data_IF_905399443847
#
_entry.id   IF_905399443847
#
_cell.length_a   1.000
_cell.length_b   1.000
_cell.length_c   1.000
_cell.angle_alpha   90.00
_cell.angle_beta   90.00
_cell.angle_gamma   90.00
#
_symmetry.space_group_name_H-M   'P 1'
#
loop_
_entity.id
_entity.type
_entity.pdbx_description
1 polymer ?
#
# COMPACT_ATOMS: atom_id res chain seq x y z
N UNK A 1 10.92 -18.96 -0.26
CA UNK A 1 11.13 -17.52 -0.23
C UNK A 1 11.01 -16.75 0.89
N UNK A 2 11.17 -16.15 1.63
CA UNK A 2 10.17 -15.54 2.59
C UNK A 2 9.49 -14.33 1.99
N UNK A 3 8.37 -14.17 2.88
CA UNK A 3 7.36 -13.56 2.48
C UNK A 3 7.95 -12.13 2.51
N UNK A 4 8.82 -11.85 3.18
CA UNK A 4 9.41 -10.13 3.61
C UNK A 4 10.13 -10.32 5.09
N UNK A 5 11.05 -9.56 5.52
CA UNK A 5 11.67 -8.96 6.26
C UNK A 5 11.58 -8.00 7.88
N UNK A 6 10.90 -8.83 8.83
CA UNK A 6 9.76 -7.81 9.92
C UNK A 6 10.97 -7.67 10.95
N UNK A 7 10.58 -6.73 11.27
CA UNK A 7 11.39 -5.75 12.78
C UNK A 7 9.70 -5.96 13.64
N UNK A 8 10.11 -6.37 14.68
CA UNK A 8 9.15 -6.73 15.85
C UNK A 8 9.85 -6.23 17.17
N UNK A 9 9.14 -4.60 17.16
CA UNK A 9 9.89 -3.66 18.01
C UNK A 9 8.77 -3.84 19.10
N UNK A 10 8.48 -4.29 20.32
CA UNK A 10 8.55 -4.69 21.89
C UNK A 10 9.06 -4.59 23.07
N UNK A 11 8.38 -3.93 24.20
CA UNK A 11 8.80 -4.02 25.43
C UNK A 11 8.93 -5.53 26.01
N UNK A 12 7.81 -6.53 25.91
CA UNK A 12 6.75 -7.35 26.49
C UNK A 12 7.41 -8.28 25.87
N UNK A 13 8.26 -9.20 26.48
CA UNK A 13 8.83 -10.64 26.03
C UNK A 13 7.67 -11.38 25.59
N UNK A 14 6.65 -12.00 26.71
CA UNK A 14 5.61 -12.89 26.28
C UNK A 14 4.87 -12.24 25.46
N UNK A 15 4.41 -10.99 24.80
CA UNK A 15 3.73 -10.52 23.23
C UNK A 15 4.68 -10.98 22.31
N UNK A 16 5.80 -10.14 22.20
CA UNK A 16 6.56 -11.40 21.29
C UNK A 16 7.03 -12.57 21.30
N UNK A 17 7.01 -13.39 21.90
CA UNK A 17 6.59 -14.82 22.21
C UNK A 17 6.21 -15.10 21.52
N UNK A 18 4.29 -14.62 21.55
CA UNK A 18 2.90 -15.54 21.18
C UNK A 18 3.20 -15.17 19.65
N UNK A 19 3.74 -13.80 19.50
CA UNK A 19 3.42 -13.74 17.85
C UNK A 19 4.49 -14.11 17.06
N UNK A 20 5.74 -14.50 17.41
CA UNK A 20 6.77 -14.88 16.73
C UNK A 20 6.61 -16.26 15.63
N UNK A 21 5.90 -17.10 16.58
CA UNK A 21 5.44 -18.44 15.76
C UNK A 21 4.75 -18.67 14.86
N UNK A 22 3.68 -17.68 15.13
CA UNK A 22 2.44 -17.39 14.18
C UNK A 22 3.20 -16.13 12.59
N UNK A 23 4.15 -15.44 12.64
CA UNK A 23 4.65 -14.64 11.73
C UNK A 23 5.75 -15.62 11.04
N UNK A 24 6.20 -16.29 11.39
CA UNK A 24 7.25 -17.18 10.93
C UNK A 24 6.10 -18.46 10.35
N UNK A 25 5.16 -18.86 10.81
CA UNK A 25 4.23 -19.69 10.20
C UNK A 25 4.01 -19.09 8.85
N UNK A 26 3.20 -18.19 8.78
CA UNK A 26 3.39 -17.32 7.34
C UNK A 26 4.47 -17.15 6.55
N UNK A 27 5.52 -17.33 7.17
CA UNK A 27 6.48 -17.31 6.06
C UNK A 27 7.13 -15.75 5.86
N UNK A 28 7.13 -15.11 7.15
CA UNK A 28 8.23 -14.34 7.29
C UNK A 28 8.93 -14.42 8.51
N UNK A 29 10.44 -13.41 8.22
CA UNK A 29 11.68 -13.45 8.88
C UNK A 29 11.30 -12.38 9.36
N UNK A 30 11.36 -12.82 10.82
CA UNK A 30 11.72 -11.58 11.80
C UNK A 30 12.76 -11.81 13.00
N UNK A 31 12.74 -10.45 13.06
CA UNK A 31 13.91 -9.82 13.88
C UNK A 31 13.01 -9.00 14.77
N UNK A 32 13.50 -9.69 16.07
CA UNK A 32 12.99 -9.24 17.47
C UNK A 32 13.77 -7.31 18.18
N UNK A 33 13.02 -6.57 18.49
CA UNK A 33 13.57 -5.88 19.70
C UNK A 33 13.04 -5.20 20.78
N UNK A 34 13.69 -5.03 22.18
CA UNK A 34 13.13 -5.03 23.51
C UNK A 34 13.22 -3.48 23.42
N UNK A 35 13.67 -2.58 23.05
CA UNK A 35 14.04 -1.57 23.17
C UNK A 35 13.90 -0.60 22.03
N UNK A 36 13.73 0.97 22.65
CA UNK A 36 13.89 1.88 21.21
C UNK A 36 15.52 2.12 20.29
N UNK A 37 16.59 1.85 21.59
CA UNK A 37 17.56 1.82 20.88
C UNK A 37 17.65 0.47 19.96
N UNK A 38 17.71 -0.48 20.21
CA UNK A 38 17.62 -1.60 20.07
C UNK A 38 17.20 -2.07 18.43
N UNK A 39 15.78 -1.49 18.87
CA UNK A 39 14.92 -1.15 17.30
C UNK A 39 15.35 -0.33 15.91
N UNK A 40 16.21 0.86 16.58
CA UNK A 40 16.66 1.48 15.63
C UNK A 40 18.43 1.39 15.26
N UNK A 41 19.25 0.49 16.06
CA UNK A 41 19.97 0.00 15.74
C UNK A 41 19.95 -1.31 14.09
N UNK A 42 18.82 -2.11 14.64
CA UNK A 42 18.60 -3.18 13.56
C UNK A 42 17.87 -2.15 12.57
N UNK A 43 17.59 -1.64 12.72
CA UNK A 43 16.79 -0.44 11.58
C UNK A 43 18.09 -0.15 10.73
N UNK A 44 18.92 0.78 11.54
CA UNK A 44 19.98 0.96 10.39
C UNK A 44 21.13 0.25 10.14
N UNK A 45 21.07 -1.63 10.31
CA UNK A 45 21.95 -2.51 10.04
C UNK A 45 21.71 -3.66 9.66
N UNK A 46 20.51 -3.83 9.07
CA UNK A 46 19.88 -4.54 8.31
C UNK A 46 18.84 -4.41 7.77
N UNK A 47 18.14 -4.83 6.37
CA UNK A 47 17.49 -5.06 5.60
C UNK A 47 16.01 -4.77 6.48
N UNK A 48 15.55 -4.54 6.77
CA UNK A 48 13.55 -4.82 7.00
C UNK A 48 12.55 -4.34 5.70
N UNK A 49 11.45 -4.96 5.86
CA UNK A 49 10.46 -4.67 4.97
C UNK A 49 9.38 -3.61 5.45
N UNK A 50 9.19 -4.25 6.69
CA UNK A 50 8.50 -3.23 7.16
C UNK A 50 8.47 -3.48 9.12
N UNK A 51 8.12 -2.21 9.64
CA UNK A 51 8.24 -2.79 11.12
C UNK A 51 7.21 -2.35 11.71
N UNK A 52 6.78 -3.60 12.61
CA UNK A 52 5.64 -3.92 13.72
C UNK A 52 6.40 -2.98 14.67
N UNK A 53 5.77 -2.22 15.33
CA UNK A 53 6.42 -1.10 17.13
C UNK A 53 5.01 -1.45 17.84
N UNK A 54 5.65 -1.38 18.44
CA UNK A 54 4.64 -1.37 20.23
C UNK A 54 4.84 0.03 20.65
N UNK A 55 3.88 1.37 20.35
CA UNK A 55 3.34 2.53 20.68
C UNK A 55 4.02 2.53 21.71
N UNK A 56 3.90 1.73 23.04
CA UNK A 56 4.73 2.12 24.84
C UNK A 56 6.09 0.62 24.51
N UNK A 57 7.10 1.49 24.01
CA UNK A 57 8.58 0.88 24.22
C UNK A 57 9.23 0.93 25.32
N UNK A 58 8.87 1.68 26.42
CA UNK A 58 9.90 2.16 27.49
C UNK A 58 9.17 1.56 28.57
N UNK A 59 8.05 2.35 28.94
CA UNK A 59 7.14 1.60 30.04
C UNK A 59 5.72 0.65 30.24
N UNK A 60 5.95 -0.23 30.57
CA UNK A 60 4.94 -1.52 30.64
C UNK A 60 3.76 -0.87 31.17
N UNK A 61 2.60 -0.09 31.04
CA UNK A 61 1.19 0.31 31.89
C UNK A 61 1.11 1.84 32.07
N UNK A 62 2.06 2.66 31.07
CA UNK A 62 2.25 4.20 31.03
C UNK A 62 1.62 4.39 29.72
N UNK A 63 -0.11 5.07 30.31
CA UNK A 63 -0.94 5.49 29.08
C UNK A 63 -0.19 6.74 27.96
N UNK A 64 0.59 6.95 28.69
CA UNK A 64 1.97 8.40 27.96
C UNK A 64 2.53 7.66 27.15
N UNK A 65 3.24 6.96 27.51
CA UNK A 65 4.37 6.24 26.38
C UNK A 65 4.17 6.24 25.44
N UNK A 66 4.39 6.98 24.37
CA UNK A 66 4.94 6.87 22.93
C UNK A 66 6.36 6.83 22.22
N UNK A 67 6.78 6.20 22.78
CA UNK A 67 8.27 6.46 22.48
C UNK A 67 8.32 5.57 21.38
N UNK A 68 7.37 4.35 20.82
CA UNK A 68 7.51 3.56 19.13
C UNK A 68 7.46 4.63 18.36
N UNK A 69 6.65 5.93 18.58
CA UNK A 69 6.93 6.98 17.46
C UNK A 69 8.14 7.49 16.60
N UNK A 70 9.05 7.36 17.91
CA UNK A 70 10.66 7.05 17.79
C UNK A 70 11.07 6.61 16.88
N UNK A 71 10.94 5.68 16.82
CA UNK A 71 11.03 4.23 16.18
C UNK A 71 10.44 4.14 14.45
N UNK A 72 9.26 4.54 14.64
CA UNK A 72 8.31 5.03 13.29
C UNK A 72 8.96 6.30 12.65
N UNK A 73 9.37 7.18 13.16
CA UNK A 73 10.11 8.15 12.61
C UNK A 73 11.11 7.92 11.54
N UNK A 74 12.10 6.82 12.31
CA UNK A 74 13.24 6.27 11.97
C UNK A 74 13.07 5.74 11.02
N UNK A 75 12.26 5.08 10.84
CA UNK A 75 11.33 3.71 9.93
C UNK A 75 11.55 4.47 8.34
N UNK A 76 10.91 5.68 8.40
CA UNK A 76 9.82 6.47 7.69
C UNK A 76 11.70 7.08 7.52
N UNK A 77 12.15 7.66 7.92
CA UNK A 77 13.24 8.16 7.67
C UNK A 77 14.26 7.32 6.29
N UNK A 78 14.30 5.74 6.48
CA UNK A 78 14.77 4.97 5.89
C UNK A 78 14.08 4.52 4.57
N UNK A 79 12.52 4.99 4.29
CA UNK A 79 11.34 4.70 3.72
C UNK A 79 10.90 3.19 4.06
N UNK A 80 10.87 3.15 5.32
CA UNK A 80 10.89 1.56 5.59
C UNK A 80 8.92 1.87 6.37
N UNK A 81 8.37 1.09 6.02
CA UNK A 81 6.60 1.49 6.72
C UNK A 81 7.03 0.98 7.98
N UNK A 82 5.78 1.53 8.83
CA UNK A 82 5.57 1.45 10.16
C UNK A 82 4.41 0.95 10.27
N UNK A 83 3.83 -0.03 11.03
CA UNK A 83 2.81 0.10 11.52
C UNK A 83 3.08 -0.26 13.31
N UNK A 84 2.41 0.65 13.86
CA UNK A 84 2.01 0.99 15.72
C UNK A 84 0.87 -0.39 15.55
N UNK A 85 1.47 -0.88 17.14
CA UNK A 85 0.67 -1.70 17.86
C UNK A 85 -0.05 -0.89 18.99
N UNK A 86 -0.69 -0.97 19.40
CA UNK A 86 -1.26 -0.43 20.32
C UNK A 86 -2.06 -0.83 21.10
N UNK A 87 -2.14 -0.71 22.62
CA UNK A 87 -2.80 -1.18 24.10
C UNK A 87 -4.06 -0.40 23.85
N UNK A 88 -4.46 0.88 23.03
CA UNK A 88 -5.52 1.46 23.34
C UNK A 88 -7.06 0.89 23.32
N UNK A 89 -8.07 1.23 23.44
CA UNK A 89 -9.40 0.71 22.86
C UNK A 89 -9.61 1.14 21.50
N UNK A 90 -9.23 2.02 20.99
CA UNK A 90 -9.62 1.96 19.30
C UNK A 90 -8.16 2.81 18.84
N UNK A 91 -8.10 2.52 17.23
CA UNK A 91 -7.40 3.90 16.52
C UNK A 91 -7.88 4.95 16.90
N UNK A 92 -8.93 5.48 16.50
CA UNK A 92 -9.75 6.75 16.89
C UNK A 92 -8.92 7.20 17.97
N UNK A 93 -9.31 6.37 19.58
CA UNK A 93 -8.52 7.22 20.39
C UNK A 93 -6.43 6.95 20.56
N UNK A 94 -6.19 5.96 19.90
CA UNK A 94 -5.33 6.18 19.77
C UNK A 94 -4.67 7.78 18.84
N UNK A 95 -5.40 7.74 17.56
CA UNK A 95 -4.91 8.77 17.48
C UNK A 95 -5.19 10.41 17.76
N UNK A 96 -6.28 10.38 18.25
CA UNK A 96 -6.38 11.42 19.36
C UNK A 96 -5.79 11.83 20.05
N UNK A 97 -5.44 10.61 20.94
CA UNK A 97 -4.50 10.35 22.02
C UNK A 97 -2.66 11.19 21.75
N UNK A 98 -2.29 11.10 20.39
CA UNK A 98 -1.31 11.50 19.56
C UNK A 98 -1.48 12.73 19.49
N UNK A 99 -2.47 12.98 18.52
CA UNK A 99 -2.10 14.55 18.47
C UNK A 99 -2.12 15.30 19.49
N UNK A 100 -3.10 14.60 20.66
CA UNK A 100 -3.36 15.67 21.93
C UNK A 100 -1.77 15.93 22.76
N UNK A 101 -1.23 14.62 22.72
CA UNK A 101 0.57 15.32 22.80
C UNK A 101 1.38 15.80 22.02
N UNK A 102 1.15 16.52 21.10
CA UNK A 102 1.61 16.82 19.41
C UNK A 102 3.05 16.32 19.16
N UNK A 103 1.88 14.72 19.07
CA UNK A 103 2.73 13.92 18.27
C UNK A 103 2.59 13.81 16.94
N UNK A 104 3.05 13.35 15.82
CA UNK A 104 2.15 13.20 14.55
C UNK A 104 1.70 11.52 14.43
N UNK A 105 0.64 11.45 14.13
CA UNK A 105 0.06 10.29 13.77
C UNK A 105 0.25 9.81 12.16
N UNK A 106 0.87 10.31 11.80
CA UNK A 106 0.90 10.01 9.68
C UNK A 106 2.20 9.43 10.03
N UNK A 107 3.37 9.11 11.54
CA UNK A 107 4.38 8.38 11.07
C UNK A 107 4.35 7.02 10.94
N UNK A 108 3.07 6.82 10.86
CA UNK A 108 2.90 5.33 10.92
C UNK A 108 1.69 5.03 9.81
N UNK A 109 1.86 3.72 8.58
CA UNK A 109 0.86 3.79 7.64
C UNK A 109 -0.34 3.08 7.92
N UNK A 110 -0.36 2.25 9.43
CA UNK A 110 -1.31 1.92 9.80
C UNK A 110 -1.10 1.42 11.62
N UNK A 111 -2.81 1.37 12.40
CA UNK A 111 -3.16 1.04 13.77
C UNK A 111 -3.15 0.06 14.03
N UNK A 112 -2.82 -1.03 14.57
CA UNK A 112 -3.92 -2.55 15.28
C UNK A 112 -3.72 -2.62 16.60
N UNK A 113 -4.26 -2.85 16.95
CA UNK A 113 -5.09 -2.87 18.54
C UNK A 113 -4.20 -4.37 18.82
N UNK A 114 -3.28 -4.41 20.23
CA UNK A 114 -3.17 -6.05 20.72
C UNK A 114 -4.26 -6.77 21.05
N UNK A 115 -5.40 -6.05 21.19
CA UNK A 115 -6.60 -7.43 21.31
C UNK A 115 -7.87 -6.87 20.24
N UNK A 116 -8.44 -8.06 19.92
CA UNK A 116 -8.53 -9.46 20.40
C UNK A 116 -7.85 -10.40 19.81
N UNK A 117 -6.92 -10.40 18.65
CA UNK A 117 -6.21 -10.97 18.30
C UNK A 117 -4.74 -10.93 17.28
N UNK A 118 -4.49 -11.67 16.55
CA UNK A 118 -3.71 -11.29 15.37
C UNK A 118 -3.80 -11.16 14.10
N UNK A 119 -4.98 -11.77 13.89
CA UNK A 119 -5.73 -11.29 12.34
C UNK A 119 -5.49 -10.06 11.91
N UNK A 120 -6.09 -9.46 12.72
CA UNK A 120 -6.11 -7.85 12.07
C UNK A 120 -4.43 -7.44 11.73
N UNK A 121 -3.60 -7.50 12.81
CA UNK A 121 -1.99 -7.66 12.34
C UNK A 121 -1.48 -8.24 11.19
N UNK A 122 -1.91 -9.33 11.04
CA UNK A 122 -1.83 -10.11 9.55
C UNK A 122 -2.00 -9.98 8.54
N UNK A 123 -3.61 -9.09 8.08
CA UNK A 123 -4.36 -8.52 7.72
C UNK A 123 -3.50 -7.45 6.98
N UNK A 124 -3.14 -6.52 8.21
CA UNK A 124 -2.41 -5.03 8.09
C UNK A 124 -0.83 -5.12 7.58
N UNK A 125 -0.37 -6.33 8.17
CA UNK A 125 0.94 -6.38 7.06
C UNK A 125 0.76 -7.25 5.73
N UNK A 126 0.18 -8.08 5.60
CA UNK A 126 -0.16 -8.54 4.04
C UNK A 126 -0.75 -7.02 3.26
N UNK A 127 -1.38 -6.42 4.03
CA UNK A 127 -1.39 -5.05 2.70
C UNK A 127 -0.72 -4.34 2.40
N UNK A 128 -0.09 -4.18 3.87
CA UNK A 128 1.09 -2.83 3.55
C UNK A 128 2.34 -3.77 2.26
N UNK A 129 2.72 -4.95 3.15
CA UNK A 129 4.09 -5.70 1.95
C UNK A 129 3.27 -5.83 0.44
N UNK A 130 2.15 -5.89 0.73
CA UNK A 130 1.26 -6.31 -1.19
C UNK A 130 1.67 -4.51 -1.34
N UNK A 131 1.11 -3.40 -1.02
CA UNK A 131 1.62 -1.99 -1.46
C UNK A 131 2.93 -1.91 -1.76
N UNK A 132 3.61 -2.60 -1.26
CA UNK A 132 5.23 -2.41 -1.38
C UNK A 132 5.64 -2.99 -2.63
N UNK A 133 5.12 -4.44 -2.81
CA UNK A 133 5.34 -5.40 -4.07
C UNK A 133 4.75 -4.65 -5.23
N UNK A 134 3.31 -4.14 -4.72
CA UNK A 134 3.07 -3.13 -5.92
C UNK A 134 4.08 -2.08 -6.72
N UNK A 135 4.46 -2.08 -7.52
CA UNK A 135 5.31 -1.17 -8.12
C UNK A 135 4.90 0.33 -7.94
N UNK A 136 6.02 1.33 -7.52
CA UNK A 136 5.62 2.58 -7.13
C UNK A 136 4.87 3.47 -8.49
N UNK A 137 4.04 3.13 -8.36
CA UNK A 137 3.10 4.08 -9.88
C UNK A 137 2.87 5.15 -9.22
N UNK A 138 4.38 5.96 -9.78
CA UNK A 138 3.61 7.41 -10.45
C UNK A 138 2.43 7.73 -10.70
N UNK A 139 1.30 7.34 -11.17
CA UNK A 139 0.51 7.02 -11.74
C UNK A 139 -0.81 6.70 -10.14
N UNK A 140 -2.02 7.70 -9.67
CA UNK A 140 -2.48 7.20 -8.09
C UNK A 140 -4.33 7.26 -9.07
N UNK A 141 -4.82 6.42 -9.05
CA UNK A 141 -6.19 6.56 -9.27
C UNK A 141 -6.88 6.42 -7.88
N UNK A 142 -7.74 7.27 -7.82
CA UNK A 142 -8.61 7.51 -6.39
C UNK A 142 -10.16 7.10 -6.93
N UNK A 143 -10.50 5.62 -7.07
CA UNK A 143 -11.92 5.14 -7.67
C UNK A 143 -13.36 5.77 -6.93
N UNK A 144 -12.87 6.10 -5.51
CA UNK A 144 -14.08 6.78 -5.09
C UNK A 144 -14.05 8.03 -5.53
N UNK A 145 -13.01 8.59 -5.13
CA UNK A 145 -13.30 10.16 -5.49
C UNK A 145 -13.34 10.80 -6.65
N UNK A 146 -13.09 9.52 -8.00
CA UNK A 146 -12.73 10.26 -9.08
C UNK A 146 -11.38 10.68 -9.59
N UNK A 147 -10.90 10.81 -8.48
CA UNK A 147 -9.72 11.46 -8.64
C UNK A 147 -8.15 11.12 -9.52
N UNK A 148 -7.70 11.33 -10.15
CA UNK A 148 -6.19 10.81 -10.64
C UNK A 148 -5.24 11.62 -10.74
N UNK A 149 -3.88 11.25 -10.38
CA UNK A 149 -2.77 12.06 -10.36
C UNK A 149 -1.49 11.33 -10.92
N UNK A 150 -0.86 12.21 -11.55
CA UNK A 150 0.52 11.52 -12.21
C UNK A 150 2.00 12.27 -11.23
N UNK A 151 2.69 11.61 -10.63
CA UNK A 151 3.48 12.51 -10.23
C UNK A 151 3.58 13.43 -8.93
N UNK A 152 2.19 12.86 -8.81
CA UNK A 152 1.63 13.86 -7.44
C UNK A 152 0.95 15.54 -8.46
N UNK A 153 0.76 15.00 -9.60
CA UNK A 153 -0.03 16.36 -10.59
C UNK A 153 -1.53 15.82 -10.70
N UNK A 154 -2.50 16.26 -10.01
CA UNK A 154 -3.93 16.02 -10.90
C UNK A 154 -3.97 15.93 -12.32
N UNK A 155 -4.46 14.97 -12.82
CA UNK A 155 -4.92 15.05 -13.84
C UNK A 155 -6.49 15.09 -14.56
N UNK A 156 -6.96 15.92 -15.41
CA UNK A 156 -7.98 16.16 -15.75
C UNK A 156 -8.58 15.00 -16.98
N UNK A 157 -9.60 14.06 -16.71
CA UNK A 157 -9.46 12.91 -17.34
C UNK A 157 -11.30 13.16 -17.67
N UNK A 158 -11.48 12.87 -19.05
CA UNK A 158 -13.25 12.40 -19.46
C UNK A 158 -13.56 11.11 -18.54
N UNK A 159 -15.07 11.02 -18.53
CA UNK A 159 -15.56 9.80 -17.93
C UNK A 159 -14.96 8.64 -18.19
N UNK A 160 -14.79 8.45 -19.62
CA UNK A 160 -13.97 7.28 -20.31
C UNK A 160 -12.66 7.09 -19.74
N UNK A 161 -12.07 8.07 -20.16
CA UNK A 161 -10.37 7.62 -19.68
C UNK A 161 -10.21 7.48 -18.40
N UNK A 162 -11.26 8.02 -17.31
CA UNK A 162 -10.69 7.54 -15.55
C UNK A 162 -11.60 6.24 -15.74
N UNK A 163 -12.43 5.59 -16.08
CA UNK A 163 -13.34 4.74 -16.50
C UNK A 163 -11.93 3.46 -17.11
N UNK A 164 -11.84 3.79 -17.57
CA UNK A 164 -10.63 3.02 -18.13
C UNK A 164 -9.23 2.91 -17.46
N UNK A 165 -9.03 3.85 -17.01
CA UNK A 165 -7.88 3.82 -16.02
C UNK A 165 -8.16 3.16 -14.21
N UNK A 166 -9.25 3.48 -13.75
CA UNK A 166 -9.58 2.70 -13.03
C UNK A 166 -9.80 1.37 -13.35
N UNK A 167 -10.51 0.86 -13.95
CA UNK A 167 -10.68 -0.90 -14.22
C UNK A 167 -9.22 -1.56 -14.08
N UNK A 168 -8.43 -0.19 -14.81
CA UNK A 168 -6.22 -1.42 -15.46
C UNK A 168 -6.61 -0.88 -13.79
N UNK A 169 -6.43 -0.05 -13.40
CA UNK A 169 -5.50 0.46 -12.06
C UNK A 169 -6.09 -1.00 -10.98
N UNK A 170 -6.93 -1.25 -10.53
CA UNK A 170 -7.56 -2.04 -9.49
C UNK A 170 -6.97 -3.70 -9.87
N UNK A 171 -6.74 -4.04 -11.69
CA UNK A 171 -6.39 -5.08 -12.12
C UNK A 171 -4.95 -4.22 -12.78
N UNK A 172 -4.23 -4.11 -12.04
CA UNK A 172 -2.59 -3.63 -12.25
C UNK A 172 -1.69 -4.71 -12.04
N UNK A 173 -0.76 -4.73 -13.16
CA UNK A 173 0.05 -5.70 -13.25
C UNK A 173 -0.50 -7.06 -14.20
N UNK A 174 -1.63 -7.22 -14.07
CA UNK A 174 -3.42 -7.84 -15.06
C UNK A 174 -3.04 -7.79 -15.88
N UNK A 175 -3.11 -8.96 -17.22
CA UNK A 175 -3.63 -8.46 -19.10
C UNK A 175 -5.32 -8.67 -18.61
N UNK A 176 -5.47 -6.81 -19.22
CA UNK A 176 -7.36 -6.96 -19.48
C UNK A 176 -7.30 -6.91 -20.46
N UNK A 177 -8.16 -8.22 -21.28
CA UNK A 177 -8.62 -8.15 -22.91
C UNK A 177 -9.67 -6.82 -23.17
N UNK A 178 -9.39 -7.41 -24.55
CA UNK A 178 -10.40 -5.95 -25.40
C UNK A 178 -12.07 -6.24 -24.77
N UNK A 179 -12.52 -6.96 -24.74
CA UNK A 179 -13.81 -7.35 -24.40
C UNK A 179 -13.95 -6.56 -22.67
N UNK A 180 -12.93 -7.33 -21.63
CA UNK A 180 -13.14 -6.46 -20.75
C UNK A 180 -13.37 -5.03 -20.61
N UNK A 181 -12.29 -4.39 -21.38
CA UNK A 181 -12.26 -3.04 -21.33
C UNK A 181 -13.26 -1.93 -21.71
N UNK A 182 -13.84 -2.79 -23.15
CA UNK A 182 -15.02 -2.50 -23.45
C UNK A 182 -16.22 -2.32 -22.73
N UNK A 183 -16.54 -3.42 -21.30
CA UNK A 183 -17.55 -3.98 -20.81
C UNK A 183 -17.45 -2.45 -19.91
N UNK A 184 -16.10 -2.22 -19.52
CA UNK A 184 -15.57 -1.52 -18.11
C UNK A 184 -15.92 -0.13 -18.84
N UNK A 185 -15.71 0.18 -19.99
CA UNK A 185 -15.84 1.48 -20.46
C UNK A 185 -17.43 2.45 -20.78
N UNK A 186 -17.85 1.70 -21.70
CA UNK A 186 -19.36 1.40 -22.60
C UNK A 186 -20.58 0.65 -21.44
N UNK A 187 -20.75 -0.35 -20.66
CA UNK A 187 -21.53 -0.63 -20.27
C UNK A 187 -21.49 -2.10 -21.39
N UNK A 188 -22.67 -3.21 -20.07
CA UNK A 188 -22.85 -4.44 -20.75
C UNK A 188 -24.38 -4.53 -22.19
N UNK A 189 -24.86 -3.63 -22.17
CA UNK A 189 -25.44 -3.22 -23.45
C UNK A 189 -25.03 -2.86 -24.70
N UNK A 190 -24.00 -2.77 -25.27
CA UNK A 190 -23.51 -2.66 -26.87
C UNK A 190 -23.18 -3.97 -26.93
N UNK A 191 -24.02 -4.19 -28.37
CA UNK A 191 -23.77 -5.60 -28.93
C UNK A 191 -22.46 -5.77 -29.79
N UNK A 192 -22.23 -6.72 -29.29
CA UNK A 192 -20.56 -7.55 -30.75
C UNK A 192 -20.44 -7.12 -32.01
N UNK A 193 -21.62 -6.69 -32.09
CA UNK A 193 -21.48 -6.29 -34.03
C UNK A 193 -21.34 -4.76 -34.15
N UNK A 194 -20.92 -3.75 -33.07
CA UNK A 194 -20.40 -2.51 -33.70
C UNK A 194 -19.19 -2.32 -34.13
N UNK A 195 -18.53 -2.93 -35.24
CA UNK A 195 -16.92 -2.73 -35.69
C UNK A 195 -16.53 -1.56 -34.80
N UNK A 196 -16.80 0.30 -35.09
CA UNK A 196 -16.72 0.95 -34.31
C UNK A 196 -15.82 0.93 -33.07
N UNK A 197 -16.76 0.28 -32.22
CA UNK A 197 -16.09 0.06 -30.86
C UNK A 197 -14.50 -0.17 -30.77
N UNK A 198 -13.84 -1.19 -31.15
CA UNK A 198 -12.73 -1.12 -31.45
C UNK A 198 -11.95 0.13 -31.72
N UNK A 199 -12.53 0.92 -32.77
CA UNK A 199 -11.36 1.86 -33.14
C UNK A 199 -11.74 3.19 -32.00
N UNK A 200 -12.99 2.98 -31.39
CA UNK A 200 -12.93 3.71 -30.19
C UNK A 200 -12.32 3.82 -29.04
N UNK A 201 -12.16 2.39 -28.97
CA UNK A 201 -11.47 2.17 -27.71
C UNK A 201 -9.71 2.15 -28.05
N UNK A 202 -9.56 2.17 -29.53
CA UNK A 202 -8.36 2.37 -30.00
C UNK A 202 -8.03 4.35 -29.55
N UNK A 203 -8.61 4.47 -30.29
CA UNK A 203 -8.94 6.23 -29.60
C UNK A 203 -8.66 6.86 -28.38
N UNK A 204 -9.74 5.77 -27.61
CA UNK A 204 -8.92 6.00 -26.01
C UNK A 204 -8.50 5.75 -25.64
N UNK A 205 -7.64 4.48 -25.76
CA UNK A 205 -6.14 4.34 -25.10
C UNK A 205 -5.29 5.46 -25.55
N UNK A 206 -4.86 5.90 -26.92
CA UNK A 206 -4.26 6.73 -27.54
C UNK A 206 -4.40 8.03 -26.46
N UNK A 207 -5.48 8.80 -26.50
CA UNK A 207 -6.26 9.79 -25.30
C UNK A 207 -5.21 9.77 -24.41
N UNK A 208 -5.57 8.69 -23.54
CA UNK A 208 -4.74 8.16 -22.37
C UNK A 208 -3.53 7.93 -21.95
N UNK A 209 -2.75 7.30 -22.75
CA UNK A 209 -1.23 7.98 -23.17
C UNK A 209 -1.16 9.31 -22.96
N UNK A 210 -1.20 9.62 -24.17
CA UNK A 210 -0.68 11.17 -24.25
C UNK A 210 -1.35 12.21 -22.94
N UNK A 211 -1.53 11.55 -21.87
CA UNK A 211 -1.35 12.25 -20.48
C UNK A 211 -0.65 11.10 -19.65
N UNK A 212 -0.37 10.12 -19.59
CA UNK A 212 -0.03 9.17 -18.69
C UNK A 212 1.61 8.93 -19.18
N UNK A 213 1.67 9.10 -20.24
CA UNK A 213 3.19 9.05 -20.75
C UNK A 213 4.21 9.82 -20.85
N UNK A 214 5.58 9.66 -21.18
CA UNK A 214 6.74 10.57 -21.68
C UNK A 214 6.31 10.55 -22.87
N UNK A 215 6.25 9.44 -23.68
CA UNK A 215 6.32 9.09 -25.24
C UNK A 215 4.73 8.49 -25.27
N UNK A 216 4.04 8.83 -25.67
CA UNK A 216 3.05 7.86 -26.05
C UNK A 216 2.79 6.63 -27.41
N UNK A 217 4.29 7.06 -28.06
CA UNK A 217 4.29 6.32 -28.83
C UNK A 217 5.09 4.83 -28.61
N UNK A 218 5.88 4.85 -27.34
CA UNK A 218 6.46 3.92 -26.42
C UNK A 218 5.91 4.06 -25.04
N UNK A 219 4.51 3.41 -24.93
CA UNK A 219 4.06 3.48 -23.53
C UNK A 219 4.86 2.74 -22.65
N UNK A 220 5.00 2.94 -21.37
CA UNK A 220 5.42 1.99 -20.47
C UNK A 220 4.51 2.04 -19.08
N UNK A 221 3.76 2.72 -19.05
CA UNK A 221 2.66 2.48 -18.14
C UNK A 221 1.31 1.72 -19.00
N UNK A 222 0.94 2.01 -19.82
CA UNK A 222 -0.11 1.60 -20.48
C UNK A 222 -0.11 0.80 -21.72
N UNK A 223 0.96 -0.80 -21.30
CA UNK A 223 1.57 -1.04 -22.33
C UNK A 223 0.29 -2.11 -22.95
N UNK A 224 0.55 -2.61 -24.48
CA UNK A 224 -0.32 -3.32 -25.34
C UNK A 224 0.18 -4.46 -25.25
N UNK A 225 -0.40 -5.74 -24.84
CA UNK A 225 -0.05 -6.60 -24.98
C UNK A 225 -0.46 -7.38 -26.14
N UNK A 226 0.56 -8.00 -27.12
CA UNK A 226 -0.14 -8.75 -28.43
C UNK A 226 -1.34 -9.71 -28.60
N UNK A 227 -2.17 -9.37 -29.15
CA UNK A 227 -3.35 -10.41 -28.79
C UNK A 227 -3.69 -11.10 -27.68
N UNK A 228 -3.72 -10.26 -26.68
CA UNK A 228 -4.40 -10.44 -25.70
C UNK A 228 -5.18 -9.11 -24.91
N UNK A 229 -4.82 -7.74 -25.02
CA UNK A 229 -5.20 -6.62 -24.54
C UNK A 229 -4.06 -5.30 -24.12
N UNK A 230 -4.53 -4.91 -22.62
CA UNK A 230 -3.68 -3.88 -22.17
C UNK A 230 -3.62 -4.52 -20.87
N UNK A 231 -2.07 -4.04 -20.41
CA UNK A 231 -1.47 -3.63 -19.11
C UNK A 231 -1.10 -2.87 -18.73
N UNK A 232 -1.29 -2.18 -17.25
CA UNK A 232 -0.75 -1.03 -16.30
C UNK A 232 0.29 -1.69 -15.38
N UNK A 233 1.42 -0.87 -15.82
CA UNK A 233 2.99 -1.12 -15.29
C UNK A 233 3.15 0.36 -14.73
N UNK A 234 3.95 0.34 -13.72
CA UNK A 234 4.64 1.09 -12.72
C UNK A 234 5.23 2.48 -13.41
N UNK A 235 5.66 2.11 -14.63
CA UNK A 235 5.69 3.15 -15.96
C UNK A 235 7.40 3.37 -15.77
N UNK A 236 8.05 2.71 -15.18
CA UNK A 236 9.85 3.24 -14.74
C UNK A 236 10.52 2.01 -16.20
#
# INVERSE_FOLDING_TARGET
MSNGKLLLADNNADYRSSLLPLLRLEGYEVEEADSVESAIKKLETMPVDLALIDLRLTEDGDDHDISGLEVAKRAGERRIPAIIITAYPSVETTRLALRARGADPSLAVDYVLKRPGPDALLASIAAVLRQRQEPNYDLVVDAERGDVSLRGKPLRLSRAQFALLAHLYQRRGAVCSRKELVKAVYGEDMSDTDANLDKRLERLIARVREKIEEDPKNPKRLVSVPGLGLRLESGD
#
